data_IF_980286394457
#
_entry.id   IF_980286394457
#
_cell.length_a   1.000
_cell.length_b   1.000
_cell.length_c   1.000
_cell.angle_alpha   90.00
_cell.angle_beta   90.00
_cell.angle_gamma   90.00
#
_symmetry.space_group_name_H-M   'P 1'
#
loop_
_entity.id
_entity.type
_entity.pdbx_description
1 polymer ?
#
# COMPACT_ATOMS: atom_id res chain seq x y z
N UNK A 1 22.28 -14.04 10.76
CA UNK A 1 21.33 -13.22 11.89
C UNK A 1 20.94 -14.76 12.25
N UNK A 2 20.18 -15.58 12.17
CA UNK A 2 19.66 -16.87 12.70
C UNK A 2 20.54 -17.62 13.71
N UNK A 3 21.69 -17.54 12.68
CA UNK A 3 23.29 -18.60 13.67
C UNK A 3 23.18 -17.58 14.80
N UNK A 4 23.75 -16.10 15.05
CA UNK A 4 24.26 -15.61 16.26
C UNK A 4 23.12 -15.54 16.97
N UNK A 5 21.85 -15.77 16.32
CA UNK A 5 20.53 -15.55 17.68
C UNK A 5 20.54 -17.32 18.14
N UNK A 6 20.84 -18.41 17.52
CA UNK A 6 20.85 -19.61 17.73
C UNK A 6 22.17 -19.71 18.69
N UNK A 7 23.02 -19.25 18.66
CA UNK A 7 24.11 -19.07 19.93
C UNK A 7 24.01 -18.03 20.85
N UNK A 8 23.08 -17.43 21.40
CA UNK A 8 22.59 -17.14 22.38
C UNK A 8 22.37 -15.27 22.35
N UNK A 9 22.91 -14.88 21.24
CA UNK A 9 22.89 -13.25 20.74
C UNK A 9 21.70 -12.87 21.14
N UNK A 10 21.36 -11.56 21.16
CA UNK A 10 19.96 -11.04 20.77
C UNK A 10 20.35 -9.92 19.62
N UNK A 11 18.98 -10.58 18.65
CA UNK A 11 19.06 -9.73 17.35
C UNK A 11 17.64 -8.84 17.19
N UNK A 12 18.41 -7.78 16.63
CA UNK A 12 17.02 -7.15 15.88
C UNK A 12 16.94 -7.14 14.81
N UNK A 13 15.54 -7.40 14.43
CA UNK A 13 15.83 -6.68 12.45
C UNK A 13 14.59 -5.25 12.53
N UNK A 14 15.04 -4.55 11.91
CA UNK A 14 14.40 -3.17 11.48
C UNK A 14 13.81 -3.36 10.71
N UNK A 15 12.68 -2.58 10.16
CA UNK A 15 11.82 -2.99 9.27
C UNK A 15 11.29 -1.23 8.89
N UNK A 16 10.95 -0.73 7.65
CA UNK A 16 10.64 0.67 7.42
C UNK A 16 8.76 0.83 7.80
N UNK A 17 8.37 1.63 8.25
CA UNK A 17 6.98 1.68 8.59
C UNK A 17 6.38 0.30 9.67
N UNK A 18 5.42 0.01 9.47
CA UNK A 18 4.74 -0.98 10.36
C UNK A 18 4.95 -2.50 9.30
N UNK A 19 5.67 -3.48 10.22
CA UNK A 19 5.88 -4.62 9.90
C UNK A 19 4.54 -5.83 9.60
N UNK A 20 3.28 -5.19 10.14
CA UNK A 20 1.93 -5.67 9.94
C UNK A 20 1.37 -5.26 8.42
N UNK A 21 1.87 -3.86 7.85
CA UNK A 21 0.99 -3.61 6.14
C UNK A 21 2.18 -4.22 4.95
N UNK A 22 3.27 -4.12 4.91
CA UNK A 22 3.93 -4.47 3.74
C UNK A 22 5.62 -5.02 4.58
N UNK A 23 5.91 -5.30 5.91
CA UNK A 23 6.83 -6.31 6.37
C UNK A 23 6.65 -7.94 6.81
N UNK A 24 5.40 -8.16 6.63
CA UNK A 24 4.98 -9.24 7.03
C UNK A 24 5.45 -10.68 6.73
N UNK A 25 5.65 -10.46 5.25
CA UNK A 25 6.49 -11.11 4.37
C UNK A 25 8.20 -11.81 4.95
N UNK A 26 8.34 -10.65 5.50
CA UNK A 26 10.13 -10.53 5.87
C UNK A 26 10.27 -11.18 7.12
N UNK A 27 8.88 -10.52 8.15
CA UNK A 27 8.60 -11.10 8.99
C UNK A 27 8.33 -12.70 9.56
N UNK A 28 8.12 -12.64 8.36
CA UNK A 28 7.37 -14.43 8.54
C UNK A 28 8.82 -15.45 7.95
N UNK A 29 9.43 -14.52 7.32
CA UNK A 29 11.01 -15.47 7.17
C UNK A 29 12.40 -15.37 8.62
N UNK A 30 11.85 -13.91 9.20
CA UNK A 30 12.51 -14.02 10.27
C UNK A 30 11.94 -15.15 11.08
N UNK A 31 10.36 -15.22 12.02
CA UNK A 31 9.75 -16.23 12.49
C UNK A 31 10.13 -17.85 12.27
N UNK A 32 10.62 -17.86 10.99
CA UNK A 32 10.94 -19.14 10.69
C UNK A 32 11.89 -19.19 10.79
N UNK A 33 12.96 -18.70 10.56
CA UNK A 33 14.80 -18.73 10.55
C UNK A 33 15.19 -18.88 11.82
N UNK A 34 14.42 -18.09 13.27
CA UNK A 34 14.98 -18.47 14.38
C UNK A 34 14.08 -19.16 15.47
N UNK A 35 14.73 -20.13 16.15
CA UNK A 35 14.22 -20.95 17.27
C UNK A 35 14.33 -20.14 18.96
N UNK A 36 13.62 -19.04 18.41
CA UNK A 36 13.09 -18.22 19.80
C UNK A 36 11.89 -17.08 19.30
N UNK A 37 11.65 -16.36 20.44
CA UNK A 37 10.23 -15.67 21.06
C UNK A 37 10.82 -14.17 20.15
N UNK A 38 10.10 -14.04 19.19
CA UNK A 38 10.34 -13.02 18.33
C UNK A 38 9.05 -11.78 18.42
N UNK A 39 9.55 -10.65 19.16
CA UNK A 39 8.75 -9.48 19.73
C UNK A 39 8.57 -8.86 18.68
N UNK A 40 7.21 -8.28 18.15
CA UNK A 40 7.00 -7.04 17.06
C UNK A 40 7.41 -6.00 17.61
N UNK A 41 7.39 -5.21 17.43
CA UNK A 41 7.19 -3.72 17.96
C UNK A 41 6.09 -2.64 16.71
N UNK A 42 5.49 -2.14 16.94
CA UNK A 42 4.40 -1.80 15.52
C UNK A 42 5.18 -0.30 15.15
N UNK A 43 5.32 0.45 13.93
CA UNK A 43 5.12 1.70 13.52
C UNK A 43 4.44 2.19 13.19
N UNK A 44 4.28 3.00 12.61
CA UNK A 44 3.68 4.35 11.53
C UNK A 44 3.86 3.48 10.09
N UNK A 45 2.47 3.12 9.76
CA UNK A 45 2.90 2.72 8.10
C UNK A 45 2.52 3.88 7.39
N UNK A 46 3.39 4.18 5.83
CA UNK A 46 2.24 4.74 5.10
C UNK A 46 1.00 4.89 4.52
N UNK A 47 0.63 3.95 5.30
CA UNK A 47 -0.84 3.98 4.82
C UNK A 47 -1.69 4.19 6.16
N UNK A 48 -1.42 4.81 7.19
CA UNK A 48 -1.74 5.80 8.21
C UNK A 48 -1.55 6.92 8.23
N UNK A 49 -0.55 7.39 7.72
CA UNK A 49 0.00 8.77 7.14
C UNK A 49 -1.32 8.98 6.09
N UNK A 50 -1.17 8.18 4.96
CA UNK A 50 -2.13 8.30 4.01
C UNK A 50 -3.48 8.67 4.75
N UNK A 51 -4.10 7.56 4.93
CA UNK A 51 -5.30 7.83 5.83
C UNK A 51 -5.85 9.28 6.64
N UNK A 52 -4.43 9.55 7.07
CA UNK A 52 -4.48 11.37 7.63
C UNK A 52 -4.76 12.56 6.59
N UNK A 53 -3.90 12.34 5.32
CA UNK A 53 -3.99 13.33 4.85
C UNK A 53 -5.01 12.93 3.74
N UNK A 54 -5.69 11.53 3.46
CA UNK A 54 -6.95 11.77 2.56
C UNK A 54 -8.22 11.85 3.24
N UNK A 55 -7.92 11.81 4.73
CA UNK A 55 -9.37 12.01 5.88
C UNK A 55 -10.28 10.71 5.75
N UNK A 56 -9.83 9.49 5.31
CA UNK A 56 -10.23 8.06 5.04
C UNK A 56 -10.11 7.76 6.39
N UNK A 57 -11.79 7.26 6.91
CA UNK A 57 -11.54 6.78 8.41
C UNK A 57 -11.26 4.95 8.03
N UNK A 58 -10.25 4.78 9.00
CA UNK A 58 -9.70 3.28 9.15
C UNK A 58 -10.68 2.21 9.19
N UNK A 59 -11.85 2.86 9.69
CA UNK A 59 -12.92 1.42 10.04
C UNK A 59 -13.88 1.14 8.62
N UNK A 60 -13.69 2.41 7.86
CA UNK A 60 -14.33 2.13 6.41
C UNK A 60 -13.71 2.07 5.31
N UNK A 61 -12.37 2.14 5.14
CA UNK A 61 -11.39 2.05 4.54
C UNK A 61 -10.97 0.26 4.19
N UNK A 62 -10.62 -0.03 3.21
CA UNK A 62 -10.16 -1.23 2.40
C UNK A 62 -8.93 -1.12 2.49
N UNK A 63 -7.83 -1.80 2.65
CA UNK A 63 -6.18 -1.30 2.75
C UNK A 63 -5.91 -2.57 1.71
N UNK A 64 -4.94 -2.08 0.63
CA UNK A 64 -4.95 -3.54 -0.22
C UNK A 64 -2.87 -3.07 -0.46
N UNK A 65 -1.82 -4.19 -0.03
CA UNK A 65 -0.98 -4.30 -0.74
C UNK A 65 -1.04 -4.73 -1.93
N UNK A 66 -0.36 -4.26 -3.02
CA UNK A 66 -0.09 -4.53 -4.36
C UNK A 66 1.39 -4.71 -4.26
N UNK A 67 2.10 -4.01 -3.55
CA UNK A 67 3.35 -4.04 -3.11
C UNK A 67 4.21 -5.46 -2.71
N UNK A 68 3.88 -6.27 -3.41
CA UNK A 68 4.30 -8.01 -3.27
C UNK A 68 4.83 -8.57 -4.27
N UNK A 69 5.38 -9.87 -4.25
CA UNK A 69 5.62 -10.92 -5.15
C UNK A 69 4.30 -11.95 -5.49
N UNK A 70 4.44 -12.10 -6.31
CA UNK A 70 3.35 -13.26 -6.91
C UNK A 70 2.19 -12.58 -7.05
N UNK A 71 0.85 -13.63 -7.35
CA UNK A 71 -0.43 -13.50 -7.69
C UNK A 71 -0.86 -12.45 -7.34
N UNK A 72 -1.96 -11.88 -7.45
CA UNK A 72 -2.32 -10.28 -7.25
C UNK A 72 -4.40 -10.45 -7.52
N UNK A 73 -4.74 -11.66 -7.76
CA UNK A 73 -5.91 -11.63 -8.50
C UNK A 73 -6.83 -11.03 -7.48
N UNK A 74 -6.72 -11.78 -6.37
CA UNK A 74 -7.45 -11.79 -4.91
C UNK A 74 -7.31 -10.20 -4.27
N UNK A 75 -6.74 -9.81 -4.33
CA UNK A 75 -6.07 -8.39 -4.04
C UNK A 75 -6.86 -7.65 -4.82
N UNK A 76 -6.40 -7.48 -6.43
CA UNK A 76 -7.52 -7.22 -7.20
C UNK A 76 -9.13 -6.99 -6.88
N UNK A 77 -9.53 -8.42 -7.48
CA UNK A 77 -10.81 -8.27 -6.65
C UNK A 77 -11.39 -7.87 -5.47
N UNK A 78 -10.73 -8.05 -4.48
CA UNK A 78 -11.23 -6.85 -3.53
C UNK A 78 -10.99 -5.47 -3.80
N UNK A 79 -10.25 -5.00 -4.54
CA UNK A 79 -10.20 -3.61 -4.37
C UNK A 79 -11.68 -3.37 -5.50
N UNK A 80 -11.82 -4.05 -6.59
CA UNK A 80 -13.11 -3.93 -7.31
C UNK A 80 -14.41 -4.15 -6.84
N UNK A 81 -14.44 -4.96 -5.53
CA UNK A 81 -15.71 -5.67 -5.01
C UNK A 81 -15.84 -3.82 -4.18
N UNK A 82 -15.12 -3.25 -3.72
CA UNK A 82 -15.14 -1.87 -2.84
C UNK A 82 -15.47 -0.75 -3.08
N UNK A 83 -14.97 -0.45 -4.47
CA UNK A 83 -14.33 0.44 -5.32
C UNK A 83 -16.32 1.74 -4.81
N UNK A 84 -16.31 2.84 -4.43
CA UNK A 84 -17.41 3.45 -4.42
C UNK A 84 -17.78 3.19 -3.03
N UNK A 85 -17.75 2.14 -2.50
CA UNK A 85 -18.79 1.62 -1.45
C UNK A 85 -17.62 2.09 -0.50
N UNK A 86 -16.09 1.90 -0.24
CA UNK A 86 -15.50 2.25 0.89
C UNK A 86 -14.62 3.15 0.32
N UNK A 87 -13.63 3.74 0.90
CA UNK A 87 -12.57 4.50 0.79
C UNK A 87 -11.76 3.58 0.31
N UNK A 88 -10.98 3.24 -0.43
CA UNK A 88 -10.06 2.59 -1.13
C UNK A 88 -8.56 2.98 -0.43
N UNK A 89 -7.73 2.64 0.04
CA UNK A 89 -6.17 2.75 -0.27
C UNK A 89 -4.96 1.52 -0.56
N UNK A 90 -4.23 2.25 -0.91
CA UNK A 90 -3.64 1.23 -1.71
C UNK A 90 -2.28 1.58 -2.19
N UNK A 91 -1.32 0.52 -1.84
CA UNK A 91 0.17 0.80 -1.93
C UNK A 91 0.41 -0.22 -3.57
N UNK A 92 0.48 0.79 -4.13
CA UNK A 92 0.99 -0.07 -6.08
C UNK A 92 2.04 -0.41 -6.35
N UNK A 93 2.14 -1.27 -7.04
CA UNK A 93 3.61 -2.23 -7.07
C UNK A 93 3.46 -1.37 -8.34
N UNK A 94 5.22 -1.29 -8.06
CA UNK A 94 6.44 -0.40 -8.96
C UNK A 94 6.78 -0.99 -9.99
N UNK A 95 6.38 -0.21 -11.55
CA UNK A 95 6.83 -0.71 -12.55
C UNK A 95 5.56 -1.17 -13.19
N UNK A 96 4.76 -1.72 -12.76
CA UNK A 96 3.66 -2.81 -13.52
C UNK A 96 2.14 -2.54 -13.35
N UNK A 97 1.96 -1.83 -12.08
CA UNK A 97 0.63 -1.15 -11.28
C UNK A 97 0.46 0.15 -10.47
N UNK A 98 1.13 1.18 -11.69
CA UNK A 98 1.34 2.25 -10.99
C UNK A 98 -0.18 2.94 -10.56
N UNK A 99 -0.13 4.22 -9.72
CA UNK A 99 -1.95 4.75 -9.21
C UNK A 99 -2.57 4.85 -10.98
N UNK A 100 -2.17 5.02 -12.08
CA UNK A 100 -2.94 4.84 -13.31
C UNK A 100 -3.30 3.86 -13.36
N UNK A 101 -2.46 2.50 -13.52
CA UNK A 101 -2.97 1.55 -14.14
C UNK A 101 -3.90 1.03 -12.76
N UNK A 102 -3.50 1.31 -11.40
CA UNK A 102 -4.89 0.78 -10.41
C UNK A 102 -6.50 1.16 -10.81
N UNK A 103 -6.32 2.64 -11.19
CA UNK A 103 -7.12 3.56 -11.82
C UNK A 103 -8.26 2.91 -13.24
N UNK A 104 -7.21 2.42 -13.94
CA UNK A 104 -7.95 2.04 -15.25
C UNK A 104 -8.85 0.76 -14.56
N UNK A 105 -7.90 -0.36 -13.97
CA UNK A 105 -8.38 -1.15 -13.46
C UNK A 105 -9.76 -1.83 -12.82
N UNK A 106 -10.01 -0.01 -11.50
CA UNK A 106 -11.42 0.05 -10.94
C UNK A 106 -12.30 0.58 -12.39
N UNK A 107 -11.68 1.24 -13.30
CA UNK A 107 -12.88 1.67 -14.21
C UNK A 107 -13.61 0.41 -15.31
N UNK A 108 -12.39 -0.40 -15.38
CA UNK A 108 -12.88 -1.47 -16.41
C UNK A 108 -13.84 -2.54 -15.57
N UNK A 109 -13.68 -2.33 -14.13
CA UNK A 109 -14.14 -3.43 -13.49
C UNK A 109 -16.12 -2.31 -13.17
N UNK A 110 -16.03 -1.29 -13.74
CA UNK A 110 -17.48 -0.39 -13.48
C UNK A 110 -17.41 0.53 -12.20
N UNK A 111 -16.49 0.97 -11.74
CA UNK A 111 -15.95 2.16 -10.91
C UNK A 111 -16.54 3.58 -11.17
N UNK A 112 -16.92 4.09 -10.76
CA UNK A 112 -17.70 5.17 -11.49
C UNK A 112 -16.45 6.33 -11.75
N UNK A 113 -16.16 6.81 -12.79
CA UNK A 113 -15.07 7.71 -13.28
C UNK A 113 -14.74 9.05 -12.23
N UNK A 114 -15.77 9.57 -11.69
CA UNK A 114 -15.52 10.70 -10.87
C UNK A 114 -15.44 10.78 -9.48
N UNK A 115 -15.20 9.01 -8.52
CA UNK A 115 -14.67 8.79 -7.53
C UNK A 115 -13.40 9.85 -7.40
N UNK A 116 -13.34 10.98 -6.04
CA UNK A 116 -11.97 11.26 -5.87
C UNK A 116 -10.52 10.58 -5.36
N UNK A 117 -10.07 10.56 -6.14
CA UNK A 117 -8.71 9.77 -6.44
C UNK A 117 -7.39 11.09 -5.64
N UNK A 118 -6.50 10.66 -4.71
CA UNK A 118 -5.32 11.47 -4.54
C UNK A 118 -4.58 10.10 -4.83
N UNK A 119 -3.17 11.01 -5.11
CA UNK A 119 -2.01 10.07 -5.32
C UNK A 119 -0.97 10.88 -4.28
N UNK A 120 -0.59 10.19 -3.14
CA UNK A 120 0.26 10.70 -1.87
C UNK A 120 1.28 10.06 -2.12
N UNK A 121 2.15 10.88 -2.72
CA UNK A 121 4.17 10.57 -2.86
C UNK A 121 5.10 10.88 -1.74
N UNK A 122 5.81 10.19 -1.43
CA UNK A 122 6.79 10.70 -0.20
C UNK A 122 6.48 11.04 0.98
N UNK A 123 5.33 10.60 1.43
CA UNK A 123 4.26 11.13 2.65
C UNK A 123 5.86 11.17 3.81
N UNK A 124 5.66 12.32 4.72
CA UNK A 124 6.80 12.62 5.64
C UNK A 124 8.16 13.02 4.97
N UNK A 125 8.58 12.88 3.98
CA UNK A 125 9.62 13.44 3.41
C UNK A 125 9.49 14.78 3.26
N UNK A 126 10.49 15.77 2.98
CA UNK A 126 10.64 17.07 2.46
C UNK A 126 10.05 18.01 1.19
N UNK A 127 9.64 16.68 -0.17
CA UNK A 127 9.37 16.40 -0.67
C UNK A 127 8.08 15.98 -1.05
N UNK A 128 7.32 15.94 -0.01
CA UNK A 128 6.14 15.30 0.08
C UNK A 128 5.14 16.17 -0.77
N UNK A 129 4.09 15.00 -1.46
CA UNK A 129 3.23 15.82 -2.75
C UNK A 129 2.27 15.05 -2.51
N UNK A 130 1.06 15.77 -2.69
CA UNK A 130 -0.58 15.14 -2.64
C UNK A 130 -1.40 15.83 -3.81
N UNK A 131 -1.32 14.70 -5.36
CA UNK A 131 -2.01 15.55 -6.28
C UNK A 131 -3.85 14.76 -5.90
N UNK A 132 -4.49 15.53 -6.20
CA UNK A 132 -6.07 15.48 -6.11
C UNK A 132 -6.50 15.32 -7.76
N UNK A 133 -7.45 14.32 -7.94
CA UNK A 133 -7.79 14.21 -9.25
C UNK A 133 -9.28 12.85 -8.93
N UNK A 134 -9.40 13.10 -9.93
CA UNK A 134 -10.80 11.98 -10.20
C UNK A 134 -9.91 10.32 -10.76
N UNK A 135 -10.90 9.27 -10.28
CA UNK A 135 -10.71 8.38 -10.62
C UNK A 135 -10.56 7.57 -12.40
N UNK A 136 -11.31 8.67 -13.26
CA UNK A 136 -11.48 8.71 -14.41
C UNK A 136 -9.66 9.34 -14.95
N UNK A 137 -10.02 10.40 -14.59
CA UNK A 137 -8.69 11.32 -14.57
C UNK A 137 -7.71 10.94 -14.69
N UNK A 138 -7.25 10.20 -13.41
CA UNK A 138 -6.12 9.20 -12.78
C UNK A 138 -5.86 7.85 -14.08
N UNK A 139 -6.41 7.12 -14.35
CA UNK A 139 -6.75 6.24 -15.53
C UNK A 139 -6.31 7.02 -16.84
N UNK A 140 -6.06 7.69 -16.61
CA UNK A 140 -5.16 8.24 -18.46
C UNK A 140 -3.78 8.36 -18.51
N UNK A 141 -3.19 7.81 -16.87
CA UNK A 141 -2.13 7.73 -16.86
C UNK A 141 -2.01 5.75 -16.70
N UNK A 142 -2.62 5.25 -17.02
CA UNK A 142 -1.90 3.81 -17.27
C UNK A 142 -0.55 3.70 -18.11
N UNK A 143 -0.06 3.01 -17.94
CA UNK A 143 1.05 2.61 -19.21
C UNK A 143 1.94 3.54 -19.17
N UNK A 144 1.82 4.74 -18.45
CA UNK A 144 3.00 5.80 -18.86
C UNK A 144 4.90 5.18 -17.74
N UNK A 145 5.54 5.41 -18.08
CA UNK A 145 6.47 5.56 -17.70
C UNK A 145 6.60 6.52 -16.70
N UNK A 146 6.47 6.48 -15.73
CA UNK A 146 6.81 6.98 -14.28
C UNK A 146 6.32 8.39 -14.14
N UNK A 147 4.68 8.59 -14.22
CA UNK A 147 4.06 9.30 -13.90
C UNK A 147 4.43 9.72 -12.13
N UNK A 148 4.43 8.88 -11.77
CA UNK A 148 4.34 8.54 -9.99
C UNK A 148 5.79 8.38 -9.35
N UNK A 149 6.02 8.71 -8.38
CA UNK A 149 6.73 7.89 -7.49
C UNK A 149 6.86 6.47 -6.51
N UNK A 150 7.56 5.81 -6.92
CA UNK A 150 7.51 4.40 -6.39
C UNK A 150 7.13 4.49 -4.63
N UNK A 151 7.38 5.26 -4.07
CA UNK A 151 6.94 6.08 -2.86
C UNK A 151 5.46 6.45 -2.56
N UNK A 152 4.47 5.92 -3.78
CA UNK A 152 2.99 6.66 -3.32
C UNK A 152 2.10 5.81 -2.95
N UNK A 153 1.45 6.06 -2.28
CA UNK A 153 0.16 5.44 -2.06
C UNK A 153 -1.60 6.20 -2.60
N UNK A 154 -1.93 5.14 -3.35
CA UNK A 154 -3.59 5.84 -3.78
C UNK A 154 -4.37 5.75 -2.77
N UNK A 155 -4.92 6.86 -2.66
CA UNK A 155 -6.44 6.79 -1.97
C UNK A 155 -7.72 7.23 -2.53
N UNK A 156 -8.62 6.35 -3.27
CA UNK A 156 -10.01 6.48 -3.74
C UNK A 156 -11.13 6.70 -2.53
N UNK A 157 -11.65 7.83 -2.78
CA UNK A 157 -12.26 8.14 -1.72
C UNK A 157 -13.89 7.58 -2.07
N UNK A 158 -14.61 6.88 -1.08
CA UNK A 158 -15.71 6.61 -1.54
C UNK A 158 -16.92 7.43 -1.80
N UNK A 159 -18.24 7.64 -3.22
CA UNK A 159 -19.10 8.35 -3.18
C UNK A 159 -19.31 8.95 -1.96
#
# INVERSE_FOLDING_TARGET
FAERVAAGERGTAVLMGDPNHSGYQFLGKVERAVDAPVRVVPGVSSLQVAASRARTPMEDTEFVTLHKSGDLADDLARLRRHAGERHLLVLPRPFDLMPGDVAADLLDAGAAPDLPALVLERLTHGDESISRTTLGDLAGHAGEETPFSDLSVLAVRRA
#
